data_IF_115230227911
#
_entry.id   IF_115230227911
#
_cell.length_a   1.000
_cell.length_b   1.000
_cell.length_c   1.000
_cell.angle_alpha   90.00
_cell.angle_beta   90.00
_cell.angle_gamma   90.00
#
_symmetry.space_group_name_H-M   'P 1'
#
loop_
_entity.id
_entity.type
_entity.pdbx_description
1 polymer ?
#
# COMPACT_ATOMS: atom_id res chain seq x y z
N UNK A 1 -21.83 23.11 7.99
CA UNK A 1 -21.11 22.57 7.22
C UNK A 1 -21.48 22.56 6.22
N UNK A 2 -21.38 22.46 5.20
CA UNK A 2 -21.51 23.16 3.82
C UNK A 2 -21.84 21.43 2.43
N UNK A 3 -22.94 21.61 2.67
CA UNK A 3 -23.58 20.31 1.86
C UNK A 3 -23.23 19.58 0.84
N UNK A 4 -22.61 20.71 -0.07
CA UNK A 4 -21.97 21.00 -1.15
C UNK A 4 -20.60 19.70 -1.64
N UNK A 5 -19.86 19.81 -0.76
CA UNK A 5 -18.46 18.83 -1.14
C UNK A 5 -18.17 17.33 -0.62
N UNK A 6 -19.49 17.15 0.08
CA UNK A 6 -19.86 15.85 0.58
C UNK A 6 -20.27 14.85 -0.46
N UNK A 7 -21.09 15.73 -1.49
CA UNK A 7 -22.01 14.84 -2.46
C UNK A 7 -20.48 14.41 -4.03
N UNK A 8 -20.12 15.49 -4.01
CA UNK A 8 -18.83 15.68 -4.89
C UNK A 8 -18.05 14.24 -4.52
N UNK A 9 -17.30 14.37 -3.71
CA UNK A 9 -16.38 13.49 -3.10
C UNK A 9 -16.75 11.65 -3.42
N UNK A 10 -18.44 11.60 -3.15
CA UNK A 10 -19.17 10.12 -3.46
C UNK A 10 -19.18 9.74 -4.97
N UNK A 11 -19.19 11.34 -6.13
CA UNK A 11 -19.40 11.04 -7.46
C UNK A 11 -18.19 10.57 -7.93
N UNK A 12 -16.82 11.40 -7.40
CA UNK A 12 -15.43 11.67 -8.34
C UNK A 12 -15.00 9.99 -7.68
N UNK A 13 -14.82 9.83 -5.97
CA UNK A 13 -13.56 8.54 -5.88
C UNK A 13 -14.91 7.34 -5.20
N UNK A 14 -14.25 6.19 -6.23
CA UNK A 14 -14.61 4.71 -5.85
C UNK A 14 -14.50 4.40 -4.70
N UNK A 15 -14.96 3.97 -4.03
CA UNK A 15 -15.07 3.45 -2.24
C UNK A 15 -15.37 1.75 -2.29
N UNK A 16 -15.65 1.58 -3.58
CA UNK A 16 -15.61 0.17 -3.75
C UNK A 16 -14.00 -0.59 -4.08
N UNK A 17 -13.19 0.25 -4.79
CA UNK A 17 -12.03 -0.18 -5.05
C UNK A 17 -11.32 -0.22 -4.48
N UNK A 18 -10.68 -1.35 -4.00
CA UNK A 18 -9.25 -1.42 -2.84
C UNK A 18 -8.25 -0.86 -3.47
N UNK A 19 -7.41 -0.84 -4.48
CA UNK A 19 -6.70 -0.28 -5.05
C UNK A 19 -6.80 1.35 -4.91
N UNK A 20 -7.33 2.39 -4.98
CA UNK A 20 -7.82 3.81 -4.75
C UNK A 20 -7.75 3.61 -3.19
N UNK A 21 -8.63 3.12 -2.45
CA UNK A 21 -8.88 3.13 -0.98
C UNK A 21 -7.14 2.90 -0.19
N UNK A 22 -6.66 2.03 -0.71
CA UNK A 22 -5.15 2.03 -0.37
C UNK A 22 -4.10 3.52 -1.20
N UNK A 23 -4.57 3.95 -2.17
CA UNK A 23 -4.04 5.41 -2.16
C UNK A 23 -4.14 6.25 -1.37
N UNK A 24 -5.54 6.53 -1.20
CA UNK A 24 -5.90 7.42 -0.36
C UNK A 24 -5.77 7.05 1.09
N UNK A 25 -5.29 5.91 1.34
CA UNK A 25 -4.96 5.18 3.27
C UNK A 25 -3.66 6.40 3.14
N UNK A 26 -2.37 6.26 2.09
CA UNK A 26 -1.85 6.74 2.10
C UNK A 26 -1.38 7.97 2.12
N UNK A 27 -1.85 9.04 1.31
CA UNK A 27 -2.13 10.22 0.85
C UNK A 27 -2.75 10.72 2.67
N UNK A 28 -3.62 9.66 3.22
CA UNK A 28 -4.26 10.13 4.60
C UNK A 28 -3.32 10.43 5.56
N UNK A 29 -2.29 9.21 5.55
CA UNK A 29 -0.89 9.67 6.48
C UNK A 29 0.21 10.45 6.25
N UNK A 30 0.60 10.33 4.96
CA UNK A 30 1.34 11.37 4.46
C UNK A 30 1.04 13.15 5.11
N UNK A 31 -0.56 13.41 4.59
CA UNK A 31 -1.08 14.57 5.20
C UNK A 31 -1.00 14.80 6.92
N UNK A 32 -1.42 13.51 7.48
CA UNK A 32 -0.81 13.62 8.85
C UNK A 32 0.13 13.83 8.91
N UNK A 33 1.53 13.37 8.62
CA UNK A 33 3.10 13.79 8.88
C UNK A 33 2.83 15.27 8.51
N UNK A 34 2.70 15.72 6.87
CA UNK A 34 3.67 16.78 6.93
C UNK A 34 2.80 17.70 7.19
N UNK A 35 1.43 18.04 8.07
CA UNK A 35 0.16 19.62 8.32
C UNK A 35 1.24 19.67 9.52
N UNK A 36 2.16 19.34 10.52
CA UNK A 36 2.47 19.42 11.93
C UNK A 36 1.14 19.36 12.77
N UNK A 37 0.06 18.93 12.43
CA UNK A 37 -1.03 18.89 13.42
C UNK A 37 -0.90 17.42 14.29
N UNK A 38 -1.26 17.82 15.72
CA UNK A 38 -1.16 17.00 16.50
C UNK A 38 -2.20 15.73 16.04
N UNK A 39 -1.95 14.59 16.50
CA UNK A 39 -2.33 13.47 16.73
C UNK A 39 -4.29 14.23 17.21
N UNK A 40 -3.87 14.97 18.03
CA UNK A 40 -5.40 15.24 18.65
C UNK A 40 -6.26 16.42 18.19
N UNK A 41 -5.68 17.09 17.43
CA UNK A 41 -5.94 18.16 16.58
C UNK A 41 -6.84 17.18 15.52
N UNK A 42 -6.37 16.23 14.80
CA UNK A 42 -7.03 15.46 13.42
C UNK A 42 -7.89 14.82 14.39
N UNK A 43 -8.03 13.80 15.73
CA UNK A 43 -9.28 13.63 16.11
C UNK A 43 -10.44 14.23 16.50
N UNK A 44 -9.97 15.29 16.98
CA UNK A 44 -10.90 16.16 17.53
C UNK A 44 -11.59 17.05 16.43
N UNK A 45 -11.30 17.60 15.47
CA UNK A 45 -11.44 18.15 14.17
C UNK A 45 -12.71 17.12 13.38
N UNK A 46 -12.02 15.72 13.10
CA UNK A 46 -12.86 13.94 12.67
C UNK A 46 -13.83 13.50 13.29
N UNK A 47 -13.99 14.46 14.61
CA UNK A 47 -14.59 13.24 15.56
C UNK A 47 -14.81 11.89 16.05
N UNK A 48 -13.63 11.98 15.94
CA UNK A 48 -12.58 10.39 15.81
C UNK A 48 -11.88 10.03 17.31
N UNK A 49 -11.61 8.82 17.50
CA UNK A 49 -10.69 8.11 18.23
C UNK A 49 -9.29 8.42 18.40
N UNK A 50 -8.29 8.46 19.44
CA UNK A 50 -7.03 8.10 18.60
C UNK A 50 -6.67 6.52 18.04
N UNK A 51 -7.63 5.54 18.33
CA UNK A 51 -7.50 3.95 18.15
C UNK A 51 -8.28 4.12 16.68
N UNK A 52 -9.08 5.03 16.10
CA UNK A 52 -9.60 4.77 15.06
C UNK A 52 -8.81 5.65 14.04
N UNK A 53 -7.86 6.69 14.52
CA UNK A 53 -6.70 7.10 13.72
C UNK A 53 -5.72 6.60 13.85
N UNK A 54 -5.16 5.79 14.56
CA UNK A 54 -4.36 4.49 13.89
C UNK A 54 -4.39 3.61 13.46
N UNK A 55 -5.71 2.78 13.03
CA UNK A 55 -5.72 1.97 12.04
C UNK A 55 -5.77 2.73 10.93
N UNK A 56 -5.39 3.89 10.46
CA UNK A 56 -5.33 4.62 9.09
C UNK A 56 -3.53 4.69 8.83
N UNK A 57 -2.60 4.31 9.66
CA UNK A 57 -1.34 4.02 9.68
C UNK A 57 -1.06 2.62 9.81
N UNK A 58 -2.33 1.57 9.52
CA UNK A 58 -2.29 0.43 9.07
C UNK A 58 -1.83 -0.37 7.77
N UNK A 59 -1.24 -0.29 7.19
CA UNK A 59 -1.42 -0.74 5.51
C UNK A 59 -2.27 -1.55 5.22
N UNK A 60 -3.10 -1.23 4.43
CA UNK A 60 -4.55 -2.04 3.47
C UNK A 60 -5.30 -1.84 4.41
N UNK A 61 -5.96 -1.12 5.72
CA UNK A 61 -6.58 -0.86 6.50
C UNK A 61 -8.02 -0.61 5.58
N UNK A 62 -7.99 0.63 4.84
CA UNK A 62 -9.25 0.76 4.10
C UNK A 62 -9.47 0.14 2.65
N UNK A 63 -7.96 -0.57 1.83
CA UNK A 63 -8.99 -1.72 1.17
C UNK A 63 -9.34 -2.72 1.80
N UNK A 64 -9.06 -3.28 3.31
CA UNK A 64 -9.81 -4.90 3.63
C UNK A 64 -10.91 -4.33 3.65
N UNK A 65 -11.55 -3.01 3.97
CA UNK A 65 -13.51 -2.64 4.20
C UNK A 65 -14.16 -2.33 3.16
N UNK A 66 -13.58 -2.64 2.00
CA UNK A 66 -14.24 -2.77 1.00
C UNK A 66 -15.10 -3.61 0.39
N UNK A 67 -16.41 -3.04 -0.12
CA UNK A 67 -16.79 -1.70 -0.22
C UNK A 67 -17.36 -1.21 1.08
N UNK A 68 -16.56 0.19 0.83
CA UNK A 68 -16.98 0.68 2.55
C UNK A 68 -18.75 0.96 2.87
N UNK A 69 -18.83 0.95 4.01
CA UNK A 69 -19.87 0.69 4.80
C UNK A 69 -20.38 2.17 4.63
N UNK A 70 -21.81 2.92 4.22
CA UNK A 70 -22.15 4.42 4.54
C UNK A 70 -21.64 4.81 5.54
N UNK A 71 -21.49 4.15 6.73
CA UNK A 71 -21.04 4.65 7.87
C UNK A 71 -19.46 5.32 8.09
N UNK A 72 -18.52 4.16 7.37
CA UNK A 72 -17.37 4.45 6.92
C UNK A 72 -17.17 5.19 5.97
N UNK A 73 -17.79 5.68 5.26
CA UNK A 73 -17.83 6.76 4.14
C UNK A 73 -18.01 8.05 4.81
N UNK A 74 -18.97 7.87 6.00
CA UNK A 74 -19.46 9.28 6.77
C UNK A 74 -18.09 9.72 7.55
N UNK A 75 -17.59 8.65 8.29
CA UNK A 75 -16.28 8.68 9.06
C UNK A 75 -15.06 9.65 7.88
N UNK A 76 -15.12 9.08 6.90
CA UNK A 76 -13.86 8.90 6.37
C UNK A 76 -13.91 10.56 5.74
N UNK A 77 -15.01 11.19 5.25
CA UNK A 77 -15.06 12.20 4.86
C UNK A 77 -14.60 13.09 6.19
N UNK A 78 -15.54 13.04 7.12
CA UNK A 78 -14.89 13.94 8.22
C UNK A 78 -13.47 13.95 8.36
N UNK A 79 -12.59 13.00 7.93
CA UNK A 79 -11.13 12.77 8.49
C UNK A 79 -10.50 13.28 7.51
N UNK A 80 -11.05 13.55 5.56
CA UNK A 80 -10.63 13.91 4.68
C UNK A 80 -10.90 15.37 4.66
N UNK A 81 -11.99 15.55 5.48
CA UNK A 81 -12.66 17.54 5.88
C UNK A 81 -11.18 18.17 6.67
N UNK A 82 -11.00 17.26 7.64
CA UNK A 82 -10.11 17.84 8.80
C UNK A 82 -8.51 17.68 8.29
N UNK A 83 -8.01 16.66 7.07
CA UNK A 83 -7.10 16.64 6.80
C UNK A 83 -6.73 17.99 5.34
N UNK A 84 -7.63 18.32 5.21
CA UNK A 84 -7.70 19.34 3.85
C UNK A 84 -7.68 19.07 2.61
N UNK A 85 -8.25 17.12 2.39
CA UNK A 85 -7.85 16.72 1.41
C UNK A 85 -9.08 16.72 0.03
N UNK A 86 -8.83 17.49 -0.54
CA UNK A 86 -10.10 17.51 -2.08
C UNK A 86 -9.86 16.24 -2.45
N UNK A 87 -11.24 15.72 -3.68
CA UNK A 87 -11.39 14.41 -3.82
C UNK A 87 -10.25 14.19 -4.80
N UNK A 88 -10.34 15.77 -5.69
CA UNK A 88 -9.19 15.74 -7.14
C UNK A 88 -7.93 15.36 -6.59
N UNK A 89 -7.53 15.38 -5.61
CA UNK A 89 -6.24 15.70 -5.26
C UNK A 89 -5.65 14.05 -4.51
N UNK A 90 -6.91 13.35 -4.40
CA UNK A 90 -7.04 11.96 -4.06
C UNK A 90 -6.43 11.31 -4.95
N UNK A 91 -7.05 11.84 -6.03
CA UNK A 91 -7.53 11.25 -7.67
C UNK A 91 -6.09 11.22 -8.07
N UNK A 92 -5.64 12.17 -8.46
CA UNK A 92 -3.82 12.75 -9.17
C UNK A 92 -3.32 11.98 -7.80
N UNK A 93 -3.44 12.13 -6.89
CA UNK A 93 -2.71 11.02 -5.91
C UNK A 93 -2.20 9.76 -6.18
N UNK A 94 -3.91 8.56 -6.30
CA UNK A 94 -3.73 7.33 -6.85
C UNK A 94 -2.84 8.01 -8.58
N UNK A 95 -3.15 8.04 -9.22
CA UNK A 95 -3.07 8.39 -11.06
C UNK A 95 -1.11 8.15 -10.74
N UNK A 96 -0.32 9.24 -10.16
CA UNK A 96 0.72 9.40 -9.53
C UNK A 96 1.29 8.28 -9.00
N UNK A 97 0.93 7.34 -7.99
CA UNK A 97 1.29 6.15 -7.64
C UNK A 97 1.39 5.14 -8.43
N UNK A 98 0.26 4.81 -9.81
CA UNK A 98 0.43 3.92 -10.72
C UNK A 98 1.19 4.09 -11.54
N UNK A 99 1.35 5.52 -12.06
CA UNK A 99 2.57 5.76 -13.19
C UNK A 99 3.46 5.58 -12.52
N UNK A 100 4.15 5.84 -11.50
CA UNK A 100 5.28 5.30 -10.47
C UNK A 100 5.76 3.61 -10.33
N UNK A 101 4.47 2.89 -10.52
CA UNK A 101 4.26 1.59 -9.92
C UNK A 101 4.96 1.17 -11.25
N UNK A 102 3.83 1.73 -12.13
CA UNK A 102 4.40 0.93 -14.08
C UNK A 102 5.48 1.67 -14.60
N UNK A 103 6.66 2.51 -13.97
CA UNK A 103 7.08 3.28 -14.55
C UNK A 103 8.97 2.30 -14.06
N UNK A 104 8.61 2.11 -12.49
CA UNK A 104 9.23 1.01 -11.99
C UNK A 104 9.53 -0.48 -12.66
N UNK A 105 8.14 -0.72 -12.80
CA UNK A 105 7.86 -2.37 -13.61
C UNK A 105 8.40 -2.33 -14.95
N UNK A 106 8.72 -1.42 -15.75
CA UNK A 106 9.63 -1.09 -17.46
C UNK A 106 10.61 -1.06 -17.81
N UNK A 107 11.79 -1.47 -16.40
CA UNK A 107 12.50 -2.05 -16.80
C UNK A 107 13.27 -3.69 -16.90
N UNK A 108 13.03 -4.15 -17.99
CA UNK A 108 13.47 -5.26 -18.94
C UNK A 108 12.80 -5.54 -20.35
N UNK A 109 13.11 -4.25 -21.40
CA UNK A 109 13.41 -5.02 -22.55
C UNK A 109 14.19 -6.13 -23.25
N UNK A 110 14.30 -7.36 -22.83
CA UNK A 110 15.11 -8.35 -23.10
C UNK A 110 14.47 -9.39 -22.97
N UNK A 111 13.21 -9.71 -23.55
CA UNK A 111 12.93 -11.31 -24.14
C UNK A 111 12.88 -11.55 -25.51
N UNK A 112 14.24 -12.01 -26.08
CA UNK A 112 14.71 -11.77 -27.76
C UNK A 112 14.10 -13.45 -27.52
N UNK A 113 12.85 -13.91 -28.77
CA UNK A 113 13.18 -15.20 -28.89
C UNK A 113 14.86 -15.72 -29.36
N UNK A 114 15.06 -16.57 -28.52
CA UNK A 114 15.80 -17.80 -29.65
C UNK A 114 16.99 -18.70 -28.55
N UNK A 115 16.10 -20.30 -28.99
CA UNK A 115 16.83 -21.26 -28.99
C UNK A 115 17.81 -21.61 -27.54
N UNK A 116 17.92 -22.82 -27.72
CA UNK A 116 18.38 -23.76 -27.11
C UNK A 116 19.96 -24.02 -26.30
N UNK A 117 19.68 -24.66 -25.13
CA UNK A 117 20.32 -25.50 -24.35
C UNK A 117 21.91 -25.50 -24.71
N UNK A 118 22.13 -25.81 -23.27
CA UNK A 118 23.60 -26.95 -22.93
C UNK A 118 24.44 -25.87 -22.14
N UNK A 119 24.91 -25.96 -20.95
CA UNK A 119 26.05 -25.73 -20.86
C UNK A 119 26.35 -26.75 -19.21
N UNK A 120 26.97 -27.55 -19.40
CA UNK A 120 27.86 -28.39 -18.33
C UNK A 120 27.83 -27.74 -16.64
N UNK A 121 27.24 -28.42 -15.74
CA UNK A 121 27.60 -28.08 -14.53
C UNK A 121 29.09 -28.66 -14.07
N UNK A 122 30.00 -28.02 -13.81
CA UNK A 122 31.61 -28.23 -13.38
C UNK A 122 31.25 -27.27 -11.88
N UNK A 123 31.32 -27.71 -11.00
CA UNK A 123 32.08 -27.86 -9.45
C UNK A 123 32.54 -26.48 -8.72
N UNK A 124 32.21 -26.01 -7.96
CA UNK A 124 32.73 -25.32 -7.17
C UNK A 124 32.41 -25.63 -5.49
N UNK A 125 33.65 -26.16 -5.30
CA UNK A 125 33.87 -26.72 -3.64
C UNK A 125 33.60 -25.74 -2.48
N UNK A 126 33.00 -26.12 -1.66
CA UNK A 126 32.86 -25.29 -0.49
C UNK A 126 33.61 -25.25 0.59
N UNK A 127 33.48 -23.49 1.23
CA UNK A 127 34.10 -22.99 2.56
C UNK A 127 35.28 -22.71 3.17
N UNK A 128 35.37 -21.75 3.66
CA UNK A 128 36.10 -21.15 4.86
C UNK A 128 36.75 -20.15 4.96
N UNK A 129 36.11 -19.20 5.60
CA UNK A 129 36.52 -17.92 6.15
C UNK A 129 35.36 -16.86 6.24
N UNK A 130 35.18 -16.71 7.87
CA UNK A 130 34.12 -15.61 7.58
C UNK A 130 34.26 -14.17 7.45
N UNK A 131 33.00 -13.11 7.59
CA UNK A 131 33.04 -12.24 7.94
C UNK A 131 31.40 -11.96 7.68
N UNK A 132 30.78 -11.58 7.81
CA UNK A 132 29.34 -10.10 7.90
C UNK A 132 28.17 -11.39 6.81
N UNK A 133 26.95 -10.57 7.06
CA UNK A 133 25.86 -11.25 6.66
C UNK A 133 25.47 -10.82 5.94
N UNK A 134 25.26 -11.89 4.52
CA UNK A 134 24.08 -11.27 3.34
C UNK A 134 23.44 -12.52 2.94
N UNK A 135 22.02 -11.98 2.76
CA UNK A 135 21.15 -13.08 2.33
C UNK A 135 21.26 -12.61 0.60
N UNK A 136 21.07 -14.03 0.15
CA UNK A 136 21.10 -14.19 -1.34
C UNK A 136 19.82 -15.34 -1.31
N UNK A 137 18.95 -14.45 -1.26
CA UNK A 137 17.57 -15.16 -2.27
C UNK A 137 17.73 -16.08 -3.15
N UNK A 138 17.01 -17.26 -2.86
CA UNK A 138 17.15 -18.14 -3.96
C UNK A 138 15.69 -19.02 -3.79
N UNK A 139 14.64 -18.91 -5.00
CA UNK A 139 13.58 -19.85 -4.82
C UNK A 139 13.88 -21.27 -4.43
N UNK A 140 13.36 -21.53 -3.07
CA UNK A 140 12.91 -22.84 -3.15
C UNK A 140 11.57 -23.21 -2.60
N UNK A 141 10.85 -23.58 -3.47
CA UNK A 141 9.81 -24.39 -2.84
C UNK A 141 10.11 -25.38 -1.92
N UNK A 142 9.07 -24.60 -0.75
CA UNK A 142 9.22 -25.62 0.72
C UNK A 142 8.42 -26.85 0.40
N UNK A 143 8.81 -28.04 0.15
CA UNK A 143 7.92 -29.08 0.56
C UNK A 143 8.40 -29.24 2.15
N UNK A 144 7.35 -29.20 2.85
CA UNK A 144 7.75 -29.56 4.58
C UNK A 144 6.96 -31.09 4.30
N UNK A 145 8.13 -31.53 4.71
CA UNK A 145 7.90 -32.90 4.84
C UNK A 145 7.86 -33.36 6.56
N UNK A 146 6.83 -33.50 7.46
CA UNK A 146 6.72 -33.75 8.39
C UNK A 146 7.23 -35.18 8.72
N UNK A 147 8.25 -36.17 9.10
CA UNK A 147 8.83 -37.15 9.39
C UNK A 147 8.99 -36.95 10.84
N UNK A 148 8.38 -38.57 10.79
CA UNK A 148 7.53 -39.09 12.11
C UNK A 148 8.76 -39.36 13.25
N UNK A 149 8.36 -39.00 14.38
CA UNK A 149 10.00 -39.53 15.37
C UNK A 149 9.13 -41.09 16.00
N UNK A 150 10.04 -41.84 16.39
CA UNK A 150 11.18 -42.54 17.19
C UNK A 150 12.19 -42.13 18.26
#
# INVERSE_FOLDING_TARGET
>A
MPKGKEREMEQVYNFADEVQLESLRQLIVEKINQNGLSEQQVTDSAYMSDRSLRNYKTEGYLASLAPLSSSTVSKLKNLLTALNIEPEEALEYHQKRIENQQNNHHSDPTNQNGQQSNAQFQGCTFNGGANAPNVITGNRDITLNFGAKD
#
